data_IF_548324813858
#
_entry.id   IF_548324813858
#
_cell.length_a   1.000
_cell.length_b   1.000
_cell.length_c   1.000
_cell.angle_alpha   90.00
_cell.angle_beta   90.00
_cell.angle_gamma   90.00
#
_symmetry.space_group_name_H-M   'P 1'
#
loop_
_entity.id
_entity.type
_entity.pdbx_description
1 polymer ?
#
# COMPACT_ATOMS: atom_id res chain seq x y z
N UNK A 1 -13.11 43.20 22.73
CA UNK A 1 -13.23 41.50 22.58
C UNK A 1 -12.46 40.90 21.92
N UNK A 2 -11.26 40.25 22.14
CA UNK A 2 -10.66 39.41 21.22
C UNK A 2 -11.06 38.18 20.63
N UNK A 3 -11.76 37.32 20.03
CA UNK A 3 -11.78 36.02 19.88
C UNK A 3 -10.61 35.35 19.36
N UNK A 4 -10.05 34.53 19.86
CA UNK A 4 -8.99 33.48 20.18
C UNK A 4 -9.72 32.68 19.36
N UNK A 5 -9.36 32.30 18.01
CA UNK A 5 -9.43 31.05 17.31
C UNK A 5 -8.65 30.14 17.88
N UNK A 6 -9.21 29.29 18.46
CA UNK A 6 -8.46 27.75 19.00
C UNK A 6 -8.14 26.91 17.53
N UNK A 7 -6.59 27.21 17.36
CA UNK A 7 -5.87 26.11 16.28
C UNK A 7 -6.38 24.49 17.08
N UNK A 8 -7.35 24.07 16.58
CA UNK A 8 -6.99 22.55 17.05
C UNK A 8 -5.83 21.95 16.04
N UNK A 9 -5.18 21.48 16.66
CA UNK A 9 -3.85 21.14 16.76
C UNK A 9 -4.39 19.75 16.80
N UNK A 10 -5.13 18.88 15.27
CA UNK A 10 -5.17 17.62 15.61
C UNK A 10 -4.32 16.85 15.84
N UNK A 11 -4.55 16.19 16.73
CA UNK A 11 -3.36 14.60 17.50
C UNK A 11 -3.38 13.71 15.76
N UNK A 12 -1.93 14.14 15.57
CA UNK A 12 -1.36 13.01 14.83
C UNK A 12 -1.59 11.46 15.38
N UNK A 13 -2.60 10.88 14.84
CA UNK A 13 -2.60 9.38 14.82
C UNK A 13 -1.45 8.35 15.54
N UNK A 14 -1.75 7.64 16.86
CA UNK A 14 -0.84 6.74 17.12
C UNK A 14 -0.73 5.65 16.34
N UNK A 15 -1.74 5.11 15.66
CA UNK A 15 -2.00 4.26 14.57
C UNK A 15 -1.75 4.97 13.31
N UNK A 16 -0.38 4.47 12.48
CA UNK A 16 -0.26 4.80 11.10
C UNK A 16 -0.64 3.79 10.34
N UNK A 17 -1.74 4.12 9.38
CA UNK A 17 -2.51 3.13 8.27
C UNK A 17 -1.03 3.16 7.24
N UNK A 18 -1.16 2.66 6.49
CA UNK A 18 -0.04 2.16 5.26
C UNK A 18 -0.50 3.70 4.35
N UNK A 19 -1.67 3.71 4.08
CA UNK A 19 -1.95 4.97 3.43
C UNK A 19 -1.39 6.04 3.61
N UNK A 20 -1.28 6.41 5.21
CA UNK A 20 -0.66 7.39 5.87
C UNK A 20 0.86 7.65 4.91
N UNK A 21 1.76 6.86 5.27
CA UNK A 21 3.09 6.65 4.89
C UNK A 21 3.36 6.46 3.56
N UNK A 22 2.46 5.88 2.63
CA UNK A 22 2.21 6.25 1.05
C UNK A 22 1.94 7.30 0.76
N UNK A 23 1.24 7.95 1.03
CA UNK A 23 0.66 9.28 0.77
C UNK A 23 1.59 10.59 1.14
N UNK A 24 2.19 10.24 2.29
CA UNK A 24 3.30 11.26 3.03
C UNK A 24 4.41 11.42 2.17
N UNK A 25 4.56 9.99 1.77
CA UNK A 25 5.99 10.01 0.71
C UNK A 25 5.77 10.41 -1.04
N UNK A 26 4.68 10.01 -1.22
CA UNK A 26 4.33 10.72 -2.73
C UNK A 26 3.04 11.06 -3.18
N UNK A 27 2.85 12.26 -3.91
CA UNK A 27 1.60 12.90 -4.20
C UNK A 27 1.82 13.12 -5.73
N UNK A 28 0.61 12.30 -6.46
CA UNK A 28 0.13 12.67 -7.82
C UNK A 28 0.46 13.97 -8.37
N UNK A 29 -0.06 15.20 -7.62
CA UNK A 29 0.07 16.34 -7.80
C UNK A 29 1.41 16.85 -8.57
N UNK A 30 2.20 16.17 -7.55
CA UNK A 30 3.67 16.49 -8.25
C UNK A 30 4.75 14.99 -7.99
N UNK A 31 4.29 14.44 -9.19
CA UNK A 31 4.46 12.86 -8.72
C UNK A 31 6.41 12.55 -9.34
N UNK A 32 6.90 13.48 -9.74
CA UNK A 32 8.70 14.01 -9.85
C UNK A 32 9.32 14.27 -8.60
N UNK A 33 8.57 14.13 -7.65
CA UNK A 33 9.48 14.13 -6.26
C UNK A 33 8.56 13.31 -4.98
N UNK A 34 9.92 13.02 -4.20
CA UNK A 34 9.21 12.75 -3.02
C UNK A 34 9.21 13.10 -2.42
N UNK A 35 8.84 13.66 -1.11
CA UNK A 35 8.64 14.59 0.06
C UNK A 35 9.97 14.45 0.85
N UNK A 36 9.93 15.61 1.12
CA UNK A 36 11.58 15.58 2.33
C UNK A 36 11.30 15.16 3.89
N UNK A 37 12.57 15.06 4.67
CA UNK A 37 12.13 14.74 5.77
C UNK A 37 11.47 16.05 6.72
N UNK A 38 11.94 17.24 6.31
CA UNK A 38 11.05 18.45 7.01
C UNK A 38 9.41 18.33 6.66
N UNK A 39 8.89 17.69 5.66
CA UNK A 39 7.46 17.62 5.35
C UNK A 39 6.66 16.34 6.01
N UNK A 40 7.81 15.35 5.83
CA UNK A 40 7.69 14.28 6.56
C UNK A 40 7.11 13.99 8.17
N UNK A 41 8.39 14.91 8.94
CA UNK A 41 7.80 15.41 10.40
C UNK A 41 6.87 16.48 10.27
N UNK A 42 6.10 17.06 9.66
CA UNK A 42 4.98 17.96 10.43
C UNK A 42 3.67 16.73 10.04
N UNK A 43 3.58 15.85 9.18
CA UNK A 43 2.05 15.16 8.67
C UNK A 43 2.64 13.66 9.27
N UNK A 44 3.30 13.36 10.09
CA UNK A 44 3.61 11.99 10.51
C UNK A 44 3.49 12.15 11.79
N UNK A 45 3.52 10.86 12.54
CA UNK A 45 4.29 10.91 14.20
C UNK A 45 5.30 9.96 14.18
N UNK A 46 5.54 9.26 13.13
CA UNK A 46 6.48 7.97 12.91
C UNK A 46 7.30 8.89 11.84
N UNK A 47 7.93 9.74 11.56
CA UNK A 47 8.59 10.61 10.15
C UNK A 47 9.92 9.55 9.91
N UNK A 48 10.27 8.74 10.76
CA UNK A 48 11.38 8.01 10.36
C UNK A 48 11.00 6.60 9.61
N UNK A 49 10.01 6.01 10.18
CA UNK A 49 9.24 4.82 8.75
C UNK A 49 9.39 5.16 7.82
N UNK A 50 8.67 6.25 7.66
CA UNK A 50 8.25 7.09 5.89
C UNK A 50 9.85 7.58 5.65
N UNK A 51 10.39 8.55 5.80
CA UNK A 51 12.07 8.38 5.68
C UNK A 51 12.75 6.87 4.79
N UNK A 52 12.47 5.97 5.83
CA UNK A 52 13.46 4.57 5.26
C UNK A 52 12.19 4.14 3.83
N UNK A 53 10.89 4.66 3.93
CA UNK A 53 9.72 3.45 3.14
C UNK A 53 10.52 4.45 1.96
N UNK A 54 10.57 5.81 1.87
CA UNK A 54 10.96 7.17 0.85
C UNK A 54 12.69 5.97 0.53
N UNK A 55 13.29 5.60 0.85
CA UNK A 55 14.63 5.45 0.62
C UNK A 55 14.34 4.25 0.18
N UNK A 56 13.48 3.41 0.31
CA UNK A 56 13.22 1.62 0.02
C UNK A 56 12.81 2.13 -1.44
N UNK A 57 11.46 2.89 -1.64
CA UNK A 57 10.89 3.04 -3.22
C UNK A 57 11.78 3.79 -3.81
N UNK A 58 12.20 4.55 -4.04
CA UNK A 58 13.20 5.44 -4.31
C UNK A 58 14.20 4.82 -5.24
N UNK A 59 14.62 3.75 -4.69
CA UNK A 59 15.53 2.43 -4.91
C UNK A 59 14.57 1.42 -5.67
N UNK A 60 13.46 0.96 -5.67
CA UNK A 60 12.58 0.04 -6.02
C UNK A 60 12.49 -0.02 -7.54
N UNK A 61 13.55 -1.22 -8.63
CA UNK A 61 13.35 -0.79 -10.23
C UNK A 61 11.76 -1.05 -10.48
N UNK A 62 10.26 -1.90 -9.68
CA UNK A 62 9.29 -1.54 -9.90
C UNK A 62 8.22 -0.28 -9.54
N UNK A 63 8.78 -0.30 -8.32
CA UNK A 63 7.55 0.62 -7.77
C UNK A 63 8.48 2.15 -7.26
N UNK A 64 9.67 2.52 -7.92
CA UNK A 64 9.85 4.02 -8.19
C UNK A 64 8.95 4.80 -9.24
N UNK A 65 8.22 5.59 -8.49
CA UNK A 65 6.66 6.04 -9.10
C UNK A 65 7.00 7.48 -9.70
N UNK A 66 8.37 8.06 -8.77
CA UNK A 66 9.09 9.48 -9.09
C UNK A 66 9.71 9.01 -10.12
N UNK A 67 10.66 8.31 -10.56
CA UNK A 67 11.53 7.83 -11.72
C UNK A 67 10.47 7.58 -13.01
N UNK A 68 9.37 6.68 -12.83
CA UNK A 68 8.43 6.56 -13.78
C UNK A 68 7.86 7.78 -14.55
N UNK A 69 7.49 8.52 -13.51
CA UNK A 69 6.73 9.94 -14.10
C UNK A 69 7.96 10.84 -14.13
N UNK A 70 9.22 10.85 -14.17
CA UNK A 70 10.37 11.83 -14.56
C UNK A 70 10.27 10.90 -16.15
N UNK A 71 10.50 9.37 -16.37
CA UNK A 71 10.28 8.86 -17.75
C UNK A 71 9.30 9.40 -18.57
N UNK A 72 8.33 9.21 -18.24
CA UNK A 72 6.67 9.70 -18.91
C UNK A 72 6.71 11.25 -19.19
N UNK A 73 7.23 12.18 -18.14
CA UNK A 73 7.01 13.34 -18.71
C UNK A 73 8.27 13.54 -19.69
N UNK A 74 9.45 13.31 -19.82
CA UNK A 74 10.20 13.06 -21.05
C UNK A 74 9.83 12.66 -22.25
N UNK A 75 9.04 11.94 -22.29
CA UNK A 75 8.01 11.45 -23.26
C UNK A 75 7.00 11.88 -23.97
N UNK A 76 6.19 13.11 -23.42
CA UNK A 76 4.93 13.97 -23.38
C UNK A 76 3.83 12.45 -22.69
N UNK A 77 4.36 11.71 -22.18
CA UNK A 77 3.30 10.62 -21.87
C UNK A 77 2.26 10.67 -20.59
N UNK A 78 0.75 10.73 -20.15
CA UNK A 78 0.25 10.98 -18.79
C UNK A 78 0.02 9.73 -18.42
N UNK A 79 0.63 9.39 -17.22
CA UNK A 79 0.42 8.17 -16.32
C UNK A 79 -0.64 8.44 -16.00
N UNK A 80 -1.40 7.37 -15.52
CA UNK A 80 -2.53 7.11 -14.58
C UNK A 80 -2.53 7.26 -13.15
N UNK A 81 -2.82 8.14 -12.37
CA UNK A 81 -2.49 8.53 -11.14
C UNK A 81 -3.07 6.80 -10.02
N UNK A 82 -3.98 6.38 -10.35
CA UNK A 82 -4.98 5.46 -9.78
C UNK A 82 -3.61 4.02 -10.05
N UNK A 83 -2.87 3.49 -10.77
CA UNK A 83 -2.20 2.79 -11.36
C UNK A 83 -0.74 3.36 -10.39
N UNK A 84 -0.63 4.41 -10.44
CA UNK A 84 0.81 5.08 -9.55
C UNK A 84 0.45 4.77 -8.25
N UNK A 85 -0.23 4.70 -7.64
CA UNK A 85 -1.16 4.49 -6.16
C UNK A 85 -0.89 3.12 -5.67
N UNK A 86 -1.34 2.35 -6.59
CA UNK A 86 -1.44 0.96 -6.83
C UNK A 86 0.10 0.19 -6.82
N UNK A 87 0.79 0.96 -7.11
CA UNK A 87 2.65 0.73 -7.04
C UNK A 87 2.47 1.41 -5.82
N UNK A 88 2.28 2.53 -4.83
CA UNK A 88 2.52 2.79 -3.79
C UNK A 88 2.60 2.01 -2.80
N UNK A 89 1.05 1.56 -2.77
CA UNK A 89 0.56 0.98 -1.85
C UNK A 89 1.24 -0.74 -1.84
N UNK A 90 1.18 -1.25 -2.98
CA UNK A 90 2.12 -2.33 -3.14
C UNK A 90 3.65 -2.58 -2.38
N UNK A 91 4.27 -1.04 -2.93
CA UNK A 91 5.61 -0.86 -2.11
C UNK A 91 5.73 -1.06 -0.67
N UNK A 92 4.14 -0.39 0.05
CA UNK A 92 4.15 -0.57 1.17
C UNK A 92 3.84 -1.81 2.13
N UNK A 93 2.74 -2.46 1.36
CA UNK A 93 3.01 -4.02 1.37
C UNK A 93 4.55 -4.76 1.48
N UNK A 94 5.50 -4.41 0.61
CA UNK A 94 6.58 -5.07 0.25
C UNK A 94 7.69 -4.69 1.68
N UNK A 95 7.70 -3.36 1.66
CA UNK A 95 8.52 -2.70 2.69
C UNK A 95 7.96 -3.41 4.36
N UNK A 96 6.92 -3.57 4.40
CA UNK A 96 5.70 -3.25 5.95
C UNK A 96 6.65 -4.98 5.79
N UNK A 97 6.03 -6.13 5.06
CA UNK A 97 6.27 -7.25 5.02
C UNK A 97 7.58 -8.07 5.12
N UNK A 98 8.02 -7.51 3.78
CA UNK A 98 9.43 -8.40 3.54
C UNK A 98 11.16 -7.31 3.85
N UNK A 99 10.84 -6.04 4.01
CA UNK A 99 11.81 -4.94 4.32
C UNK A 99 12.32 -5.24 5.84
N UNK A 100 11.15 -4.82 6.43
CA UNK A 100 10.66 -4.69 7.92
C UNK A 100 10.67 -5.96 8.71
N UNK A 101 10.19 -6.80 7.84
CA UNK A 101 9.83 -7.95 8.87
C UNK A 101 8.72 -7.88 10.26
N UNK A 102 7.80 -6.77 9.87
CA UNK A 102 6.80 -6.24 10.57
C UNK A 102 5.51 -7.01 10.84
N UNK A 103 4.77 -6.75 11.73
CA UNK A 103 3.06 -7.27 11.28
C UNK A 103 2.22 -6.33 10.53
N UNK A 104 1.90 -6.76 9.44
CA UNK A 104 1.05 -6.10 8.66
C UNK A 104 -0.83 -6.46 8.61
N UNK A 105 -1.42 -5.35 9.40
CA UNK A 105 -3.26 -6.05 9.42
C UNK A 105 -3.53 -5.70 8.26
N UNK A 106 -4.43 -6.31 8.21
CA UNK A 106 -5.20 -6.50 6.83
C UNK A 106 -6.83 -6.58 6.96
N UNK A 107 -7.53 -5.74 7.04
CA UNK A 107 -8.88 -5.99 7.24
C UNK A 107 -9.56 -5.90 5.52
N UNK A 108 -10.34 -7.16 5.77
CA UNK A 108 -10.99 -7.46 4.47
C UNK A 108 -12.32 -7.36 4.38
N UNK A 109 -13.24 -7.01 5.29
CA UNK A 109 -14.77 -6.69 5.62
C UNK A 109 -15.68 -6.74 4.32
N UNK A 110 -14.39 -5.27 3.18
CA UNK A 110 -15.31 -4.90 2.13
C UNK A 110 -14.93 -5.67 0.84
N UNK A 111 -14.45 -6.14 0.84
CA UNK A 111 -13.30 -7.32 0.02
C UNK A 111 -13.19 -8.40 -0.27
N UNK A 112 -13.38 -9.43 1.17
CA UNK A 112 -13.30 -10.59 1.15
C UNK A 112 -14.02 -11.26 0.69
N UNK A 113 -15.11 -11.03 0.53
CA UNK A 113 -16.62 -11.98 0.27
C UNK A 113 -16.50 -12.23 -1.20
N UNK A 114 -16.00 -11.45 -2.46
CA UNK A 114 -16.43 -11.26 -3.67
C UNK A 114 -14.73 -11.63 -4.13
N UNK A 115 -13.73 -12.65 -3.54
CA UNK A 115 -12.52 -13.47 -4.77
C UNK A 115 -13.06 -12.93 -6.05
N UNK A 116 -13.81 -13.57 -6.48
CA UNK A 116 -14.36 -13.60 -7.88
C UNK A 116 -14.25 -12.31 -8.71
N UNK A 117 -14.81 -10.98 -8.08
CA UNK A 117 -14.48 -9.78 -8.02
C UNK A 117 -13.26 -8.72 -8.39
N UNK A 118 -12.25 -9.32 -7.08
CA UNK A 118 -11.36 -9.49 -7.10
C UNK A 118 -10.06 -10.18 -8.63
N UNK A 119 -10.15 -11.01 -8.91
CA UNK A 119 -9.76 -12.07 -9.91
C UNK A 119 -9.80 -11.44 -10.88
N UNK A 120 -11.03 -10.89 -11.30
CA UNK A 120 -11.80 -10.78 -12.42
C UNK A 120 -10.96 -9.40 -12.78
N UNK A 121 -10.87 -8.33 -11.51
CA UNK A 121 -10.30 -6.95 -11.81
C UNK A 121 -11.42 -6.18 -12.27
N UNK A 122 -12.76 -5.89 -12.39
CA UNK A 122 -13.90 -5.83 -12.98
C UNK A 122 -14.45 -4.71 -11.47
N UNK A 123 -15.15 -3.89 -11.66
CA UNK A 123 -16.20 -3.21 -10.48
C UNK A 123 -14.65 -2.52 -9.37
N UNK A 124 -15.24 -3.39 -8.17
CA UNK A 124 -14.61 -2.82 -6.74
C UNK A 124 -12.90 -3.79 -7.59
N UNK A 125 -12.95 -4.87 -7.90
CA UNK A 125 -11.55 -5.62 -8.07
C UNK A 125 -10.74 -4.29 -8.65
N UNK A 126 -11.20 -3.48 -9.43
CA UNK A 126 -9.84 -2.16 -9.89
C UNK A 126 -9.58 -1.32 -8.81
N UNK A 127 -10.12 -1.86 -7.25
CA UNK A 127 -9.45 -0.64 -6.33
C UNK A 127 -7.99 -1.15 -5.78
N UNK A 128 -7.49 -0.37 -4.87
CA UNK A 128 -6.17 0.17 -4.75
C UNK A 128 -5.98 -1.19 -3.72
N UNK A 129 -6.83 -1.40 -2.76
CA UNK A 129 -7.01 -3.01 -1.93
C UNK A 129 -7.68 -4.06 -2.31
N UNK A 130 -8.29 -4.14 -3.31
CA UNK A 130 -7.84 -5.12 -4.59
C UNK A 130 -6.80 -5.74 -5.21
N UNK A 131 -5.89 -4.78 -6.05
CA UNK A 131 -4.72 -5.01 -6.07
C UNK A 131 -3.75 -5.48 -4.96
N UNK A 132 -3.85 -4.94 -3.57
CA UNK A 132 -3.05 -5.14 -2.57
C UNK A 132 -3.07 -6.65 -2.55
N UNK A 133 -4.43 -7.30 -2.17
CA UNK A 133 -4.79 -8.57 -2.11
C UNK A 133 -4.18 -9.63 -3.33
N UNK A 134 -4.42 -9.05 -4.40
CA UNK A 134 -3.65 -9.76 -5.22
C UNK A 134 -2.32 -9.98 -5.30
N UNK A 135 -1.65 -9.06 -4.45
CA UNK A 135 -0.47 -8.89 -4.45
C UNK A 135 0.08 -9.61 -3.03
N UNK A 136 -0.63 -9.82 -1.83
CA UNK A 136 -0.54 -10.74 -0.98
C UNK A 136 -0.86 -12.30 -1.57
N UNK A 137 -1.59 -12.89 -2.12
CA UNK A 137 -1.98 -13.76 -2.79
C UNK A 137 -0.85 -14.46 -3.48
N UNK A 138 -0.51 -13.26 -4.19
CA UNK A 138 1.16 -14.06 -5.37
C UNK A 138 1.98 -14.16 -4.46
N UNK A 139 2.00 -13.93 -3.02
CA UNK A 139 3.37 -14.13 -2.33
C UNK A 139 3.32 -14.42 -0.59
N UNK A 140 2.15 -15.49 -0.83
CA UNK A 140 1.41 -15.72 0.22
C UNK A 140 2.73 -16.90 0.78
N UNK A 141 3.48 -17.74 -0.18
CA UNK A 141 4.14 -18.61 0.53
C UNK A 141 5.66 -18.24 0.86
N UNK A 142 6.13 -16.94 1.07
CA UNK A 142 7.37 -16.27 1.17
C UNK A 142 7.15 -16.70 3.11
N UNK A 143 8.01 -16.32 3.96
CA UNK A 143 8.14 -17.06 5.38
C UNK A 143 7.75 -15.57 6.01
N UNK A 144 8.30 -14.31 5.31
CA UNK A 144 7.93 -13.23 5.92
C UNK A 144 6.28 -12.87 5.77
N UNK A 145 5.50 -12.77 4.66
CA UNK A 145 4.17 -13.18 4.31
C UNK A 145 3.14 -13.71 5.68
N UNK A 146 4.04 -15.45 5.56
CA UNK A 146 3.50 -16.07 6.41
C UNK A 146 3.21 -15.73 7.93
N UNK A 147 4.57 -15.39 7.98
CA UNK A 147 4.64 -14.86 10.33
C UNK A 147 3.70 -13.39 10.11
N UNK A 148 3.73 -12.41 9.02
CA UNK A 148 3.57 -11.15 9.70
C UNK A 148 2.37 -10.65 9.13
N UNK A 149 2.02 -11.61 8.01
CA UNK A 149 0.31 -10.86 7.63
C UNK A 149 -0.84 -11.63 8.55
N UNK A 150 -1.70 -9.92 9.11
CA UNK A 150 -2.82 -11.08 9.71
C UNK A 150 -3.92 -10.29 9.10
N UNK A 151 -4.61 -11.36 8.86
CA UNK A 151 -5.97 -10.82 8.50
C UNK A 151 -7.04 -10.74 9.14
N UNK A 152 -8.02 -9.57 9.02
CA UNK A 152 -9.14 -9.41 10.10
C UNK A 152 -10.52 -9.32 9.08
N UNK A 153 -11.29 -10.07 10.03
CA UNK A 153 -12.58 -9.59 9.58
C UNK A 153 -13.67 -9.19 10.26
N UNK A 154 -14.72 -8.39 10.19
CA UNK A 154 -15.66 -8.03 11.09
C UNK A 154 -14.73 -7.81 12.54
N UNK A 155 -13.69 -7.33 12.18
CA UNK A 155 -12.82 -6.81 13.70
C UNK A 155 -12.06 -8.12 14.38
N UNK A 156 -12.20 -9.40 14.25
CA UNK A 156 -11.84 -10.84 14.42
C UNK A 156 -10.89 -11.06 13.79
N UNK A 157 -9.55 -11.47 14.10
CA UNK A 157 -8.59 -11.74 13.45
C UNK A 157 -8.89 -13.71 12.96
N UNK A 158 -8.93 -13.71 11.41
CA UNK A 158 -8.81 -14.56 10.50
C UNK A 158 -7.84 -15.42 10.11
N UNK A 159 -8.07 -17.05 9.76
CA UNK A 159 -6.69 -17.84 9.58
C UNK A 159 -6.26 -17.56 7.63
N UNK A 160 -4.97 -17.35 7.19
CA UNK A 160 -4.94 -17.10 6.09
C UNK A 160 -6.20 -17.52 4.94
N UNK A 161 -5.72 -19.20 5.29
CA UNK A 161 -6.53 -20.07 4.83
C UNK A 161 -7.89 -20.01 4.01
N UNK A 162 -8.93 -18.73 4.67
CA UNK A 162 -10.17 -18.03 4.86
C UNK A 162 -10.05 -17.34 3.54
N UNK A 163 -8.77 -17.11 3.61
CA UNK A 163 -8.93 -15.73 2.20
C UNK A 163 -8.20 -16.21 1.30
N UNK A 164 -6.76 -17.15 1.54
CA UNK A 164 -6.26 -17.76 0.37
C UNK A 164 -6.10 -19.29 -0.69
N UNK A 165 -7.60 -19.51 0.28
CA UNK A 165 -7.97 -21.15 0.16
C UNK A 165 -9.08 -21.14 -0.93
N UNK A 166 -10.10 -19.99 -1.08
CA UNK A 166 -10.97 -19.19 -1.52
C UNK A 166 -11.04 -20.26 -3.05
N UNK A 167 -11.93 -20.40 -3.76
CA UNK A 167 -11.78 -21.06 -5.11
C UNK A 167 -11.96 -19.65 -5.85
N UNK A 168 -12.36 -18.83 -6.02
CA UNK A 168 -12.26 -17.76 -6.51
C UNK A 168 -11.05 -17.28 -7.53
N UNK A 169 -9.96 -17.64 -6.48
CA UNK A 169 -8.50 -17.66 -7.00
C UNK A 169 -7.91 -18.42 -7.57
N UNK A 170 -8.53 -19.90 -8.37
CA UNK A 170 -8.37 -20.39 -9.14
C UNK A 170 -8.43 -20.26 -10.70
N UNK A 171 -9.17 -19.00 -10.85
CA UNK A 171 -9.44 -18.16 -12.08
C UNK A 171 -8.25 -17.05 -11.79
N UNK A 172 -7.30 -16.69 -10.96
CA UNK A 172 -6.40 -16.25 -11.04
C UNK A 172 -5.09 -16.60 -11.51
N UNK A 173 -4.48 -16.30 -12.82
CA UNK A 173 -3.26 -16.64 -13.21
C UNK A 173 -2.79 -15.92 -13.13
N UNK A 174 -1.76 -14.88 -12.68
CA UNK A 174 -1.03 -13.96 -12.12
C UNK A 174 0.33 -14.47 -13.31
N UNK A 175 1.19 -13.44 -13.37
CA UNK A 175 2.57 -13.72 -14.76
C UNK A 175 3.47 -14.01 -13.93
N UNK A 176 3.72 -13.54 -12.66
CA UNK A 176 4.50 -14.11 -11.65
C UNK A 176 4.14 -14.29 -10.43
N UNK A 177 4.94 -15.79 -9.69
CA UNK A 177 4.77 -16.15 -8.90
C UNK A 177 5.39 -16.31 -7.87
N UNK A 178 5.78 -15.67 -6.55
CA UNK A 178 7.00 -15.89 -5.79
C UNK A 178 6.61 -16.82 -4.96
N UNK A 179 7.70 -17.62 -4.58
CA UNK A 179 8.03 -18.65 -3.42
C UNK A 179 9.79 -17.98 -3.11
N UNK A 180 9.80 -18.96 -2.11
CA UNK A 180 10.48 -19.18 -1.40
C UNK A 180 12.34 -19.70 -2.12
#
# INVERSE_FOLDING_TARGET
MHTSVLQKTEKKANILIQNDITNAVWDPEIPTQYSDDKQLAKVLNDPARASEFRQFIASHKNYNVKEQSLIAQQRGEQLDAKDMWKKTSKAGLEYQLLNRKKPLHFVVDIIGDDIGIIVSKEGHGTSITSSELRWLYRHRDLPEVRSNLIFYRDGVQIPHDEIFTNEGWSNYHPKNQYRP
#
